data_IF_203217779990
#
_entry.id   IF_203217779990
#
_cell.length_a   1.000
_cell.length_b   1.000
_cell.length_c   1.000
_cell.angle_alpha   90.00
_cell.angle_beta   90.00
_cell.angle_gamma   90.00
#
_symmetry.space_group_name_H-M   'P 1'
#
loop_
_entity.id
_entity.type
_entity.pdbx_description
1 polymer ?
#
# COMPACT_ATOMS: atom_id res chain seq x y z
N UNK A 1 6.57 11.03 12.55
CA UNK A 1 6.56 10.94 11.38
C UNK A 1 6.13 9.87 10.99
N UNK A 2 5.18 10.46 10.02
CA UNK A 2 4.31 8.92 9.40
C UNK A 2 4.97 8.37 8.30
N UNK A 3 4.97 7.06 7.78
CA UNK A 3 4.97 6.41 6.60
C UNK A 3 4.12 6.20 5.46
N UNK A 4 3.68 6.49 4.41
CA UNK A 4 2.61 5.63 3.87
C UNK A 4 3.36 4.91 2.37
N UNK A 5 2.59 4.07 2.02
CA UNK A 5 3.33 3.55 0.84
C UNK A 5 2.07 3.43 -0.54
N UNK A 6 2.51 3.77 -1.49
CA UNK A 6 1.64 4.25 -2.73
C UNK A 6 1.51 2.70 -3.19
N UNK A 7 0.32 1.91 -3.35
CA UNK A 7 0.24 0.58 -3.68
C UNK A 7 -1.63 0.38 -3.88
N UNK A 8 -1.81 -0.47 -4.84
CA UNK A 8 -2.96 -1.33 -4.61
C UNK A 8 -2.82 -2.55 -4.53
N UNK A 9 -1.53 -3.17 -4.14
CA UNK A 9 -1.27 -4.76 -4.49
C UNK A 9 -1.46 -4.92 -2.80
N UNK A 10 -2.83 -5.85 -2.68
CA UNK A 10 -3.02 -5.92 -1.52
C UNK A 10 -1.58 -7.15 -0.17
N UNK A 11 -1.33 -7.48 -1.50
CA UNK A 11 0.05 -8.49 -0.91
C UNK A 11 1.34 -7.60 0.08
N UNK A 12 1.83 -6.63 -0.81
CA UNK A 12 2.48 -5.53 -0.26
C UNK A 12 2.02 -4.99 0.69
N UNK A 13 0.48 -4.22 0.64
CA UNK A 13 0.33 -3.84 2.21
C UNK A 13 -0.43 -4.67 3.31
N UNK A 14 -0.61 -5.87 3.44
CA UNK A 14 -0.55 -6.86 4.15
C UNK A 14 1.22 -6.93 4.72
N UNK A 15 2.08 -6.97 3.80
CA UNK A 15 3.46 -7.50 4.55
C UNK A 15 3.99 -6.32 4.96
N UNK A 16 3.56 -5.14 4.41
CA UNK A 16 4.17 -3.64 5.21
C UNK A 16 3.43 -3.66 6.96
N UNK A 17 2.18 -3.94 6.82
CA UNK A 17 1.88 -3.69 7.97
C UNK A 17 2.31 -4.49 9.07
N UNK A 18 2.24 -5.75 8.50
CA UNK A 18 2.63 -7.10 9.23
C UNK A 18 4.35 -6.73 10.02
N UNK A 19 5.11 -5.91 9.14
CA UNK A 19 6.30 -5.42 9.40
C UNK A 19 5.97 -4.26 10.47
N UNK A 20 5.10 -3.42 10.57
CA UNK A 20 4.36 -2.20 11.46
C UNK A 20 5.58 -1.45 11.09
N UNK A 21 5.41 -1.10 9.67
CA UNK A 21 6.23 0.00 9.24
C UNK A 21 5.89 1.70 8.49
N UNK A 22 4.27 1.31 8.49
CA UNK A 22 3.18 1.83 7.73
C UNK A 22 2.42 2.35 8.71
N UNK A 23 1.52 3.78 8.30
CA UNK A 23 0.87 4.43 8.92
C UNK A 23 -0.47 4.34 8.25
N UNK A 24 -0.22 4.39 6.65
CA UNK A 24 -1.53 4.38 6.05
C UNK A 24 -1.25 3.95 4.31
N UNK A 25 -1.91 4.03 3.67
CA UNK A 25 -1.81 3.59 2.15
C UNK A 25 -2.45 4.72 1.04
N UNK A 26 -1.68 5.51 0.31
CA UNK A 26 -2.39 6.31 -0.78
C UNK A 26 -2.65 5.39 -1.93
N UNK A 27 -3.60 5.41 -2.87
CA UNK A 27 -3.83 4.89 -4.31
C UNK A 27 -4.69 5.82 -5.03
N UNK A 28 -4.54 5.11 -6.40
CA UNK A 28 -4.87 5.88 -7.79
C UNK A 28 -5.91 4.83 -8.66
N UNK A 29 -6.48 5.20 -9.31
CA UNK A 29 -7.28 4.85 -10.80
C UNK A 29 -6.07 3.85 -11.28
N UNK A 30 -4.88 4.48 -11.86
CA UNK A 30 -3.72 3.82 -12.40
C UNK A 30 -3.36 2.64 -11.73
N UNK A 31 -2.82 2.42 -10.27
CA UNK A 31 -2.39 1.37 -9.89
C UNK A 31 -3.78 0.50 -9.37
N UNK A 32 -4.40 0.87 -9.09
CA UNK A 32 -5.67 0.01 -8.95
C UNK A 32 -6.34 -0.80 -10.30
N UNK A 33 -5.50 0.09 -11.75
CA UNK A 33 -5.99 -0.75 -12.92
C UNK A 33 -4.83 -1.76 -13.32
N UNK A 34 -4.24 -1.46 -12.49
CA UNK A 34 -2.27 -2.28 -12.98
C UNK A 34 -2.68 -3.90 -12.12
N UNK A 35 -3.43 -3.84 -10.89
CA UNK A 35 -3.54 -4.84 -9.98
C UNK A 35 -5.47 -5.44 -10.48
N UNK A 36 -4.94 -6.42 -11.38
CA UNK A 36 -6.29 -7.07 -11.40
C UNK A 36 -6.19 -8.92 -11.26
#
# INVERSE_FOLDING_TARGET
MKIFIDTANLEEIKKAVSLGVIDGVTTNPSLMAKEK
#
